data_IF_514029550521
#
_entry.id   IF_514029550521
#
_cell.length_a   1.000
_cell.length_b   1.000
_cell.length_c   1.000
_cell.angle_alpha   90.00
_cell.angle_beta   90.00
_cell.angle_gamma   90.00
#
_symmetry.space_group_name_H-M   'P 1'
#
loop_
_entity.id
_entity.type
_entity.pdbx_description
1 polymer ?
#
# COMPACT_ATOMS: atom_id res chain seq x y z
N UNK A 1 32.63 12.50 79.52
CA UNK A 1 33.22 13.40 78.20
C UNK A 1 34.63 12.44 77.68
N UNK A 2 34.30 12.30 76.41
CA UNK A 2 35.10 11.69 75.42
C UNK A 2 34.28 11.44 74.36
N UNK A 3 34.46 11.98 73.24
CA UNK A 3 34.57 11.96 72.06
C UNK A 3 34.32 10.49 71.23
N UNK A 4 33.15 10.32 70.31
CA UNK A 4 33.10 11.59 69.29
C UNK A 4 33.97 10.89 67.66
N UNK A 5 33.38 10.53 66.55
CA UNK A 5 32.96 10.45 65.22
C UNK A 5 32.00 10.04 64.50
N UNK A 6 30.88 10.96 63.94
CA UNK A 6 30.06 10.91 62.92
C UNK A 6 31.13 10.61 61.83
N UNK A 7 30.55 9.57 60.90
CA UNK A 7 31.46 9.57 59.20
C UNK A 7 30.43 9.91 58.55
N UNK A 8 30.50 11.05 58.05
CA UNK A 8 29.56 11.41 56.66
C UNK A 8 29.76 10.51 55.51
N UNK A 9 28.77 9.59 55.29
CA UNK A 9 28.83 9.04 53.90
C UNK A 9 28.13 9.93 52.87
N UNK A 10 29.06 10.64 52.40
CA UNK A 10 28.35 11.06 50.75
C UNK A 10 28.08 10.17 49.92
N UNK A 11 26.12 10.46 49.65
CA UNK A 11 25.64 9.45 48.19
C UNK A 11 25.84 10.46 47.50
N UNK A 12 26.14 9.68 45.88
CA UNK A 12 26.72 10.11 45.01
C UNK A 12 25.20 10.21 43.90
N UNK A 13 24.73 10.65 43.44
CA UNK A 13 23.80 10.52 43.22
C UNK A 13 24.11 10.63 41.18
N UNK A 14 23.74 9.58 41.23
CA UNK A 14 23.74 9.38 39.46
C UNK A 14 22.50 10.02 38.83
N UNK A 15 22.73 10.64 38.17
CA UNK A 15 21.64 11.44 37.10
C UNK A 15 21.33 10.50 36.02
N UNK A 16 20.38 9.82 35.72
CA UNK A 16 20.16 9.30 34.87
C UNK A 16 19.17 9.61 33.75
N UNK A 17 19.65 10.34 33.18
CA UNK A 17 19.43 11.51 31.95
C UNK A 17 18.54 10.51 31.40
N UNK A 18 16.97 10.87 30.94
CA UNK A 18 16.22 10.03 30.10
C UNK A 18 16.69 9.83 28.76
N UNK A 19 17.12 9.03 28.54
CA UNK A 19 17.47 8.65 26.68
C UNK A 19 16.10 8.58 26.12
N UNK A 20 15.89 9.84 25.75
CA UNK A 20 15.03 9.96 24.78
C UNK A 20 15.06 9.00 23.26
N UNK A 21 14.23 7.87 23.01
CA UNK A 21 14.25 7.17 22.38
C UNK A 21 13.41 7.91 21.38
N UNK A 22 14.42 8.36 20.79
CA UNK A 22 13.50 9.14 18.85
C UNK A 22 12.86 7.49 18.65
N UNK A 23 11.71 7.45 18.01
CA UNK A 23 10.87 6.32 17.18
C UNK A 23 11.55 6.91 15.72
N UNK A 24 11.90 5.63 15.39
CA UNK A 24 12.11 5.26 14.18
C UNK A 24 11.83 5.86 12.98
N UNK A 25 12.30 6.92 12.06
CA UNK A 25 11.74 7.89 11.37
C UNK A 25 11.17 6.70 9.84
N UNK A 26 11.52 5.95 10.26
CA UNK A 26 11.15 4.84 9.22
C UNK A 26 9.66 4.10 9.88
N UNK A 27 9.89 3.82 10.96
CA UNK A 27 8.28 3.44 11.75
C UNK A 27 7.53 4.12 11.52
N UNK A 28 7.83 5.94 12.09
CA UNK A 28 6.54 6.74 12.42
C UNK A 28 5.88 7.40 10.93
N UNK A 29 7.33 7.47 9.95
CA UNK A 29 6.35 7.63 8.39
C UNK A 29 5.76 6.32 7.93
N UNK A 30 5.83 5.08 8.30
CA UNK A 30 4.91 4.20 8.28
C UNK A 30 3.34 4.37 8.78
N UNK A 31 3.01 4.37 9.93
CA UNK A 31 2.24 4.72 11.07
C UNK A 31 1.53 6.14 10.94
N UNK A 32 2.52 7.13 10.01
CA UNK A 32 1.72 8.23 9.15
C UNK A 32 0.69 7.95 7.97
N UNK A 33 1.27 6.75 7.16
CA UNK A 33 0.45 7.04 6.46
C UNK A 33 -1.00 6.40 6.38
N UNK A 34 -2.25 7.44 6.33
CA UNK A 34 -3.57 7.45 6.93
C UNK A 34 -4.24 6.01 5.92
N UNK A 35 -3.60 5.00 5.66
CA UNK A 35 -3.50 3.89 4.18
C UNK A 35 -3.88 2.32 4.88
N UNK A 36 -4.98 2.12 5.62
CA UNK A 36 -5.35 0.99 5.80
C UNK A 36 -5.08 -0.53 4.89
N UNK A 37 -4.20 -0.71 4.72
CA UNK A 37 -4.45 -1.69 3.21
C UNK A 37 -5.13 -2.82 4.08
N UNK A 38 -6.38 -3.25 3.11
CA UNK A 38 -6.97 -4.21 3.41
C UNK A 38 -6.77 -5.13 2.36
N UNK A 39 -5.84 -5.72 1.22
CA UNK A 39 -5.94 -6.73 0.09
C UNK A 39 -4.94 -6.06 -0.42
N UNK A 40 -3.69 -7.05 -0.62
CA UNK A 40 -2.71 -7.11 -1.42
C UNK A 40 -2.53 -8.42 -2.07
N UNK A 41 -2.66 -8.94 -3.38
CA UNK A 41 -2.47 -9.75 -4.36
C UNK A 41 -1.43 -9.60 -5.65
N UNK A 42 -0.57 -10.63 -5.89
CA UNK A 42 0.55 -10.46 -6.80
C UNK A 42 -0.32 -11.26 -7.77
N UNK A 43 -0.37 -10.58 -9.07
CA UNK A 43 -0.69 -11.60 -10.20
C UNK A 43 -0.63 -10.59 -11.65
N UNK A 44 -1.43 -11.51 -13.14
CA UNK A 44 -1.43 -10.89 -13.86
C UNK A 44 0.01 -10.96 -14.74
N UNK A 45 0.33 -10.32 -15.88
CA UNK A 45 1.33 -10.53 -16.48
C UNK A 45 1.32 -9.20 -17.34
N UNK A 46 2.36 -8.63 -17.59
CA UNK A 46 3.15 -7.35 -18.52
C UNK A 46 4.03 -8.09 -19.16
N UNK A 47 4.07 -7.59 -20.51
CA UNK A 47 5.28 -7.20 -21.63
C UNK A 47 5.44 -6.05 -22.06
N UNK A 48 6.61 -5.52 -21.94
CA UNK A 48 6.81 -4.06 -22.49
C UNK A 48 7.59 -4.52 -24.01
N UNK A 49 7.07 -3.39 -24.55
CA UNK A 49 7.93 -3.25 -25.79
C UNK A 49 9.32 -3.23 -25.96
N UNK A 50 9.96 -3.06 -24.66
CA UNK A 50 11.43 -3.33 -24.72
C UNK A 50 12.06 -4.49 -24.38
N UNK A 51 11.21 -5.33 -24.37
CA UNK A 51 11.79 -7.26 -23.99
C UNK A 51 11.61 -6.64 -23.12
N UNK A 52 11.25 -6.09 -21.84
CA UNK A 52 11.20 -6.28 -20.49
C UNK A 52 9.60 -6.98 -19.87
N UNK A 53 9.35 -7.47 -18.69
CA UNK A 53 8.58 -8.60 -18.93
C UNK A 53 8.10 -8.88 -17.02
N UNK A 54 7.08 -8.84 -16.61
CA UNK A 54 6.42 -9.35 -15.59
C UNK A 54 5.74 -9.67 -14.89
N UNK A 55 5.22 -8.88 -13.70
CA UNK A 55 4.02 -9.05 -13.13
C UNK A 55 3.50 -7.81 -12.84
N UNK A 56 1.94 -7.91 -12.07
CA UNK A 56 1.35 -6.56 -11.21
C UNK A 56 1.52 -6.71 -9.77
N UNK A 57 1.31 -6.04 -9.06
CA UNK A 57 0.72 -6.54 -7.62
C UNK A 57 -0.04 -5.41 -7.74
N UNK A 58 -1.20 -5.72 -7.15
CA UNK A 58 -2.63 -4.75 -6.93
C UNK A 58 -2.96 -4.51 -4.83
N UNK A 59 -2.77 -3.42 -4.29
CA UNK A 59 -2.84 -2.90 -3.41
C UNK A 59 -4.08 -2.48 -3.68
N UNK A 60 -4.93 -2.97 -2.70
CA UNK A 60 -6.22 -2.37 -2.00
C UNK A 60 -6.49 -1.86 -0.46
N UNK A 61 -6.51 0.04 -0.67
CA UNK A 61 -6.52 0.42 0.76
C UNK A 61 -7.79 1.00 0.85
N UNK A 62 -8.20 1.38 2.07
CA UNK A 62 -9.68 2.67 2.30
C UNK A 62 -8.83 3.37 1.74
N UNK A 63 -10.06 4.89 1.30
CA UNK A 63 -9.63 5.91 1.54
C UNK A 63 -9.33 6.94 2.56
N UNK A 64 -9.69 6.64 3.71
CA UNK A 64 -10.01 7.17 4.82
C UNK A 64 -9.74 6.28 5.80
N UNK A 65 -8.81 6.30 7.11
CA UNK A 65 -9.13 5.27 8.13
C UNK A 65 -10.63 4.91 8.59
N UNK A 66 -11.26 3.44 8.85
CA UNK A 66 -12.76 3.54 8.70
C UNK A 66 -13.03 4.13 7.53
N UNK A 67 -13.33 4.46 6.67
CA UNK A 67 -13.55 4.58 5.44
C UNK A 67 -14.34 3.08 4.26
N UNK A 68 -15.08 2.89 4.24
CA UNK A 68 -15.47 2.07 3.20
C UNK A 68 -15.37 2.57 1.52
N UNK A 69 -15.11 3.56 0.89
CA UNK A 69 -14.36 3.63 -0.20
C UNK A 69 -13.10 3.19 -0.01
N UNK A 70 -13.02 2.74 -1.22
CA UNK A 70 -11.71 1.98 -1.39
C UNK A 70 -10.47 2.95 -2.57
N UNK A 71 -9.31 2.52 -2.38
CA UNK A 71 -8.17 2.90 -3.67
C UNK A 71 -7.57 1.87 -3.61
N UNK A 72 -7.79 1.80 -5.31
CA UNK A 72 -6.63 0.74 -6.03
C UNK A 72 -5.79 0.96 -6.45
N UNK A 73 -4.48 0.57 -5.98
CA UNK A 73 -3.08 0.75 -6.70
C UNK A 73 -2.49 -0.42 -7.32
N UNK A 74 -2.20 -0.10 -8.48
CA UNK A 74 -1.32 -1.32 -9.41
C UNK A 74 -0.13 -0.94 -9.73
N UNK A 75 1.23 -1.78 -9.08
CA UNK A 75 1.82 -1.65 -9.52
C UNK A 75 2.91 -2.62 -10.72
N UNK A 76 3.40 -2.21 -11.22
CA UNK A 76 4.29 -2.96 -12.77
C UNK A 76 5.33 -3.73 -11.82
N UNK A 77 5.74 -4.86 -11.92
CA UNK A 77 7.26 -5.31 -11.24
C UNK A 77 7.96 -5.98 -12.25
N UNK A 78 9.00 -5.82 -12.46
CA UNK A 78 10.02 -6.32 -13.15
C UNK A 78 10.26 -7.68 -12.74
N UNK A 79 10.49 -8.49 -13.97
CA UNK A 79 10.84 -10.51 -13.18
C UNK A 79 12.29 -10.54 -13.39
N UNK A 80 12.96 -9.60 -14.44
CA UNK A 80 14.23 -10.17 -15.29
C UNK A 80 15.26 -9.53 -13.77
N UNK A 81 15.20 -10.81 -12.93
CA UNK A 81 16.63 -10.74 -12.32
C UNK A 81 16.34 -11.65 -10.79
N UNK A 82 16.25 -12.90 -11.06
CA UNK A 82 16.74 -13.99 -9.80
C UNK A 82 17.76 -13.39 -8.83
N UNK A 83 18.47 -12.48 -9.61
CA UNK A 83 20.11 -12.22 -8.55
C UNK A 83 19.68 -10.81 -7.90
N UNK A 84 18.46 -9.91 -9.07
CA UNK A 84 18.59 -8.02 -8.27
C UNK A 84 17.82 -7.85 -7.87
N UNK A 85 16.43 -8.44 -7.09
CA UNK A 85 15.16 -8.10 -6.48
C UNK A 85 14.34 -7.46 -7.10
N UNK A 86 12.84 -7.86 -6.78
CA UNK A 86 11.88 -6.88 -7.29
C UNK A 86 11.96 -5.33 -7.70
N UNK A 87 12.17 -5.25 -8.55
CA UNK A 87 12.19 -3.79 -9.38
C UNK A 87 10.49 -3.54 -9.37
N UNK A 88 10.17 -2.25 -8.82
CA UNK A 88 8.62 -1.71 -9.44
C UNK A 88 9.43 -0.52 -10.38
N UNK A 89 8.34 -1.03 -11.42
CA UNK A 89 9.02 0.15 -12.83
C UNK A 89 7.95 0.72 -13.17
N UNK A 90 6.69 0.71 -12.54
CA UNK A 90 5.79 1.82 -12.80
C UNK A 90 4.51 1.50 -11.20
N UNK A 91 4.01 2.81 -11.29
CA UNK A 91 3.05 2.28 -10.14
C UNK A 91 1.57 3.55 -10.20
N UNK A 92 0.74 3.03 -10.81
CA UNK A 92 -0.59 3.79 -10.80
C UNK A 92 -1.95 3.37 -10.38
N UNK A 93 -2.87 4.80 -9.45
CA UNK A 93 -3.74 4.43 -9.01
C UNK A 93 -4.82 4.36 -10.00
N UNK A 94 -5.67 3.67 -9.80
CA UNK A 94 -7.18 3.53 -10.37
C UNK A 94 -8.59 4.59 -10.17
N UNK A 95 -8.19 5.52 -10.40
CA UNK A 95 -8.70 6.94 -9.97
C UNK A 95 -10.70 6.50 -10.21
N UNK A 96 -10.93 5.80 -10.56
CA UNK A 96 -12.39 5.29 -10.73
C UNK A 96 -12.65 5.01 -9.49
N UNK A 97 -12.27 4.68 -8.78
CA UNK A 97 -12.63 4.27 -7.55
C UNK A 97 -12.91 5.44 -6.36
N UNK A 98 -12.00 6.19 -6.57
CA UNK A 98 -11.65 7.33 -5.62
C UNK A 98 -12.03 8.61 -6.08
N UNK A 99 -12.99 8.94 -7.46
CA UNK A 99 -13.92 9.78 -8.30
C UNK A 99 -15.18 9.82 -7.40
N UNK A 100 -15.54 8.81 -7.25
CA UNK A 100 -17.10 8.37 -7.30
C UNK A 100 -17.23 8.27 -6.04
N UNK A 101 -16.32 7.73 -4.88
CA UNK A 101 -16.58 6.83 -3.73
C UNK A 101 -16.79 6.04 -3.80
N UNK A 102 -16.20 4.96 -4.46
CA UNK A 102 -16.67 3.51 -4.97
C UNK A 102 -16.28 2.64 -3.56
N UNK A 103 -17.05 1.78 -2.69
CA UNK A 103 -16.33 0.52 -2.11
C UNK A 103 -16.02 -0.49 -3.07
N UNK A 104 -14.92 -1.23 -3.08
CA UNK A 104 -14.51 -2.16 -3.75
C UNK A 104 -15.06 -3.66 -3.04
N UNK A 105 -15.89 -4.50 -3.88
CA UNK A 105 -16.74 -5.28 -2.81
C UNK A 105 -15.51 -6.78 -3.64
N UNK A 106 -15.17 -7.11 -4.54
CA UNK A 106 -14.17 -8.06 -4.58
C UNK A 106 -13.42 -7.52 -6.16
N UNK A 107 -12.12 -8.27 -6.65
CA UNK A 107 -11.92 -7.89 -7.84
C UNK A 107 -11.16 -9.45 -8.41
N UNK A 108 -11.39 -9.71 -10.21
CA UNK A 108 -10.71 -10.80 -10.45
C UNK A 108 -9.50 -10.09 -11.67
N UNK A 109 -8.79 -10.67 -11.78
CA UNK A 109 -7.56 -10.71 -12.94
C UNK A 109 -7.62 -11.40 -13.93
N UNK A 110 -7.26 -11.34 -15.00
CA UNK A 110 -7.81 -12.35 -16.26
C UNK A 110 -6.33 -11.84 -16.60
N UNK A 111 -5.67 -12.47 -17.06
CA UNK A 111 -4.56 -12.28 -18.44
C UNK A 111 -4.90 -13.05 -19.64
N UNK A 112 -4.24 -12.08 -20.64
CA UNK A 112 -4.41 -12.43 -21.67
C UNK A 112 -3.33 -12.09 -22.70
N UNK A 113 -3.13 -12.29 -24.13
CA UNK A 113 -2.12 -12.22 -24.39
C UNK A 113 -1.85 -10.59 -25.16
N UNK A 114 -2.27 -9.81 -24.55
CA UNK A 114 -2.14 -8.20 -24.73
C UNK A 114 -2.09 -7.62 -23.91
N UNK A 115 -2.36 -8.37 -22.23
CA UNK A 115 -2.06 -7.53 -20.94
C UNK A 115 -2.68 -8.44 -20.10
N UNK A 116 -3.11 -7.45 -19.05
CA UNK A 116 -3.92 -8.30 -17.64
C UNK A 116 -5.08 -7.13 -18.15
N UNK A 117 -6.48 -7.98 -17.77
CA UNK A 117 -7.85 -7.37 -17.32
C UNK A 117 -8.28 -7.26 -15.89
N UNK A 118 -8.98 -6.43 -15.45
CA UNK A 118 -9.19 -6.52 -13.93
C UNK A 118 -10.43 -6.20 -13.97
N UNK A 119 -11.50 -7.01 -13.36
CA UNK A 119 -13.11 -6.75 -13.27
C UNK A 119 -13.58 -6.59 -12.09
N UNK A 120 -13.59 -5.15 -11.21
CA UNK A 120 -13.94 -4.77 -10.40
C UNK A 120 -15.48 -4.92 -9.97
N UNK A 121 -15.71 -5.33 -8.63
CA UNK A 121 -17.01 -5.46 -8.32
C UNK A 121 -17.13 -4.09 -7.42
N UNK A 122 -18.37 -3.46 -7.62
CA UNK A 122 -17.78 -2.03 -6.96
C UNK A 122 -19.95 -1.41 -6.36
N UNK A 123 -19.87 -0.81 -5.29
CA UNK A 123 -20.61 -0.43 -4.68
C UNK A 123 -20.95 1.09 -4.18
N UNK A 124 -21.05 1.74 -5.64
CA UNK A 124 -21.72 3.08 -5.27
C UNK A 124 -21.89 3.46 -3.98
N UNK A 125 -20.88 4.02 -3.09
CA UNK A 125 -21.60 4.80 -1.53
C UNK A 125 -22.63 5.67 -1.84
N UNK A 126 -22.90 6.73 -2.43
CA UNK A 126 -23.89 7.69 -2.55
C UNK A 126 -24.71 7.34 -2.81
N UNK A 127 -24.89 6.04 -3.99
CA UNK A 127 -26.53 5.89 -4.50
C UNK A 127 -27.07 4.15 -4.05
N UNK A 128 -25.93 3.82 -3.28
CA UNK A 128 -25.95 2.05 -2.97
C UNK A 128 -26.24 1.14 -4.10
N UNK A 129 -26.16 1.87 -5.20
CA UNK A 129 -26.02 0.90 -6.35
C UNK A 129 -24.68 0.12 -6.91
N UNK A 130 -24.91 -1.26 -6.57
CA UNK A 130 -23.72 -2.78 -7.13
C UNK A 130 -24.06 -2.46 -8.71
N UNK A 131 -22.34 -2.34 -9.26
CA UNK A 131 -22.33 -2.24 -10.40
C UNK A 131 -20.64 -3.06 -10.54
N UNK A 132 -19.80 -2.69 -11.39
CA UNK A 132 -18.51 -2.65 -11.93
C UNK A 132 -17.53 -2.45 -13.20
N UNK A 133 -16.64 -2.10 -12.55
CA UNK A 133 -15.21 -1.82 -13.43
C UNK A 133 -14.41 -2.46 -14.04
N UNK A 134 -14.43 -2.24 -15.57
CA UNK A 134 -13.38 -3.31 -16.35
C UNK A 134 -12.20 -2.44 -16.64
N UNK A 135 -11.20 -2.69 -16.02
CA UNK A 135 -10.33 -1.62 -15.92
C UNK A 135 -8.89 -2.69 -17.00
N UNK A 136 -8.41 -2.10 -18.24
CA UNK A 136 -7.31 -2.90 -19.12
C UNK A 136 -6.06 -2.27 -18.69
N UNK A 137 -5.24 -3.14 -18.47
CA UNK A 137 -3.48 -3.05 -18.12
C UNK A 137 -2.79 -2.92 -19.36
N UNK A 138 -2.67 -1.35 -20.24
CA UNK A 138 -2.22 -1.86 -21.55
C UNK A 138 -0.22 -1.50 -21.62
N UNK A 139 0.25 -1.27 -20.56
CA UNK A 139 1.70 -1.37 -20.13
C UNK A 139 1.70 -0.95 -19.14
N UNK A 140 3.01 -0.19 -18.65
CA UNK A 140 3.81 -0.24 -17.05
C UNK A 140 3.10 1.43 -17.24
N UNK A 141 2.13 1.28 -15.80
CA UNK A 141 1.57 2.90 -15.36
C UNK A 141 0.58 3.48 -16.44
N UNK A 142 0.12 2.88 -17.55
CA UNK A 142 -0.79 2.93 -18.35
C UNK A 142 -2.08 2.36 -18.29
N UNK A 143 -3.55 2.23 -17.87
CA UNK A 143 -4.56 1.91 -17.83
C UNK A 143 -5.66 2.09 -18.88
N UNK A 144 -7.00 1.74 -19.48
CA UNK A 144 -8.19 2.02 -19.79
C UNK A 144 -9.09 1.68 -18.73
N UNK A 145 -10.14 2.48 -18.06
CA UNK A 145 -10.86 1.96 -17.44
C UNK A 145 -12.22 2.42 -18.46
N UNK A 146 -13.40 1.31 -17.88
CA UNK A 146 -14.26 1.50 -19.07
C UNK A 146 -15.93 0.67 -17.42
N UNK A 147 -17.27 1.34 -17.73
CA UNK A 147 -18.45 0.85 -16.55
C UNK A 147 -18.28 -0.91 -17.14
N UNK A 148 -18.42 -1.87 -16.13
CA UNK A 148 -18.86 -2.97 -16.59
C UNK A 148 -19.93 -3.15 -17.22
N UNK A 149 -20.47 -4.24 -18.69
CA UNK A 149 -21.44 -4.17 -19.59
C UNK A 149 -22.24 -5.43 -18.47
N UNK A 150 -23.27 -4.80 -17.78
CA UNK A 150 -23.88 -5.92 -16.75
C UNK A 150 -25.07 -6.30 -18.56
#
# INVERSE_FOLDING_TARGET
MRSGRLAVFAFLAAVTAPVSLQADPVVAAAQALPVEIVHLRIGGRWDGEDGTSGYHRFIVARAAPGSRAARLIVQWIDSAGESSGETIVATTEITELTETEHELTGFQAETESEGTTLHLDTVDLATATIGGITVFLEGPGSYVATPASN
#
